data_IF_612938221691
#
_entry.id   IF_612938221691
#
_cell.length_a   1.000
_cell.length_b   1.000
_cell.length_c   1.000
_cell.angle_alpha   90.00
_cell.angle_beta   90.00
_cell.angle_gamma   90.00
#
_symmetry.space_group_name_H-M   'P 1'
#
loop_
_entity.id
_entity.type
_entity.pdbx_description
1 polymer ?
#
# COMPACT_ATOMS: atom_id res chain seq x y z
N UNK A 1 32.58 -5.55 -1.88
CA UNK A 1 31.84 -6.01 -3.02
C UNK A 1 32.55 -4.87 -4.15
N UNK A 2 32.09 -5.47 -5.38
CA UNK A 2 32.59 -4.81 -7.00
C UNK A 2 30.95 -3.68 -6.70
N UNK A 3 31.25 -2.95 -7.72
CA UNK A 3 30.16 -2.38 -7.93
C UNK A 3 28.82 -3.35 -9.32
N UNK A 4 29.68 -4.17 -10.01
CA UNK A 4 28.97 -4.87 -10.39
C UNK A 4 28.66 -6.07 -10.11
N UNK A 5 29.39 -6.74 -8.71
CA UNK A 5 28.48 -7.89 -7.64
C UNK A 5 27.42 -7.04 -7.14
N UNK A 6 27.08 -5.79 -6.41
CA UNK A 6 26.11 -5.53 -6.01
C UNK A 6 24.94 -5.15 -7.07
N UNK A 7 25.47 -4.89 -8.43
CA UNK A 7 24.46 -4.70 -9.61
C UNK A 7 23.51 -5.72 -9.65
N UNK A 8 24.30 -6.92 -9.72
CA UNK A 8 23.79 -8.52 -9.84
C UNK A 8 23.21 -9.04 -8.79
N UNK A 9 23.46 -8.89 -7.46
CA UNK A 9 22.59 -9.18 -6.74
C UNK A 9 21.49 -8.53 -6.30
N UNK A 10 21.36 -7.09 -6.35
CA UNK A 10 20.38 -6.49 -6.51
C UNK A 10 19.01 -6.54 -7.46
N UNK A 11 19.62 -7.51 -9.04
CA UNK A 11 18.74 -7.55 -10.14
C UNK A 11 18.03 -8.85 -9.65
N UNK A 12 18.89 -9.81 -9.13
CA UNK A 12 18.54 -11.18 -8.48
C UNK A 12 17.84 -10.66 -7.04
N UNK A 13 17.55 -10.03 -6.52
CA UNK A 13 16.73 -9.53 -5.83
C UNK A 13 15.37 -8.76 -6.44
N UNK A 14 15.32 -8.55 -7.48
CA UNK A 14 13.93 -7.92 -8.01
C UNK A 14 13.45 -9.05 -8.94
N UNK A 15 14.14 -9.33 -9.10
CA UNK A 15 13.92 -10.61 -10.28
C UNK A 15 13.80 -10.07 -11.38
N UNK A 16 15.21 -9.26 -11.96
CA UNK A 16 14.53 -9.05 -13.22
C UNK A 16 16.33 -8.50 -13.74
N UNK A 17 16.43 -8.83 -15.09
CA UNK A 17 17.77 -8.87 -15.46
C UNK A 17 17.69 -7.64 -16.53
N UNK A 18 18.44 -6.49 -16.45
CA UNK A 18 18.75 -5.51 -17.37
C UNK A 18 19.86 -5.68 -18.82
N UNK A 19 18.97 -5.19 -19.74
CA UNK A 19 20.48 -5.37 -20.45
C UNK A 19 21.03 -4.02 -20.78
N UNK A 20 20.74 -2.91 -19.99
CA UNK A 20 21.35 -1.84 -19.77
C UNK A 20 21.58 -1.65 -18.41
N UNK A 21 22.83 -2.20 -17.71
CA UNK A 21 22.78 -1.79 -16.17
C UNK A 21 23.52 -0.45 -15.91
N UNK A 22 23.68 0.20 -16.54
CA UNK A 22 23.78 1.97 -16.23
C UNK A 22 22.28 2.42 -15.99
N UNK A 23 21.38 1.93 -16.38
CA UNK A 23 20.03 2.68 -16.00
C UNK A 23 19.67 1.96 -14.27
N UNK A 24 19.85 0.72 -14.41
CA UNK A 24 19.78 0.36 -13.20
C UNK A 24 20.80 1.44 -11.58
N UNK A 25 22.01 1.38 -12.49
CA UNK A 25 22.99 1.99 -11.77
C UNK A 25 22.86 3.74 -11.39
N UNK A 26 21.98 3.73 -12.45
CA UNK A 26 21.54 5.71 -12.40
C UNK A 26 19.90 5.76 -11.18
N UNK A 27 19.64 5.18 -11.23
CA UNK A 27 18.27 4.50 -10.28
C UNK A 27 18.90 4.21 -9.05
N UNK A 28 19.80 4.15 -8.62
CA UNK A 28 20.37 4.32 -7.30
C UNK A 28 21.17 5.58 -6.51
N UNK A 29 21.64 6.43 -7.71
CA UNK A 29 21.86 7.53 -7.61
C UNK A 29 20.99 8.83 -6.92
N UNK A 30 21.27 9.09 -5.71
CA UNK A 30 20.63 9.96 -4.67
C UNK A 30 21.11 11.41 -4.96
N UNK A 31 20.59 12.59 -5.29
CA UNK A 31 21.37 13.65 -5.62
C UNK A 31 21.92 14.07 -4.61
N UNK A 32 21.84 13.61 -3.14
CA UNK A 32 23.23 13.84 -2.10
C UNK A 32 24.45 13.64 -2.74
N UNK A 33 24.76 12.77 -3.56
CA UNK A 33 26.01 11.77 -3.88
C UNK A 33 26.77 12.52 -5.08
N UNK A 34 26.01 12.92 -5.78
CA UNK A 34 26.28 13.82 -7.01
C UNK A 34 27.10 14.70 -6.49
N UNK A 35 26.77 15.73 -5.89
CA UNK A 35 27.18 17.45 -4.64
C UNK A 35 28.41 16.42 -4.41
N UNK A 36 28.81 15.90 -3.67
CA UNK A 36 29.73 15.06 -3.15
C UNK A 36 31.27 14.63 -4.46
N UNK A 37 30.24 13.49 -5.50
CA UNK A 37 30.86 13.01 -6.32
C UNK A 37 30.84 13.49 -7.99
N UNK A 38 31.07 14.73 -8.31
CA UNK A 38 29.95 15.25 -9.36
C UNK A 38 30.99 15.10 -10.37
N UNK A 39 32.48 14.16 -10.37
CA UNK A 39 33.28 13.56 -11.62
C UNK A 39 32.86 11.89 -11.86
N UNK A 40 31.81 11.13 -10.79
CA UNK A 40 31.50 9.68 -11.32
C UNK A 40 30.44 10.00 -12.11
N UNK A 41 29.43 10.55 -11.35
CA UNK A 41 27.99 10.63 -12.07
C UNK A 41 27.68 11.88 -12.45
N UNK A 42 27.18 12.21 -13.60
CA UNK A 42 26.66 13.58 -14.13
C UNK A 42 25.11 14.11 -13.65
N UNK A 43 24.65 12.84 -13.01
CA UNK A 43 22.41 12.67 -13.17
C UNK A 43 22.79 12.23 -11.74
N UNK A 44 21.06 12.57 -11.16
CA UNK A 44 20.50 11.54 -10.19
C UNK A 44 19.66 11.22 -10.87
N UNK A 45 18.45 9.94 -9.80
CA UNK A 45 18.14 9.08 -10.08
C UNK A 45 16.34 10.15 -10.23
N UNK A 46 16.56 11.28 -10.07
CA UNK A 46 15.69 12.54 -10.23
C UNK A 46 14.90 12.13 -11.34
N UNK A 47 14.95 11.86 -12.66
CA UNK A 47 14.06 11.89 -13.68
C UNK A 47 13.51 10.54 -13.91
N UNK A 48 14.42 9.77 -13.15
CA UNK A 48 13.98 8.25 -13.58
C UNK A 48 12.41 7.95 -13.02
N UNK A 49 12.81 8.76 -11.34
CA UNK A 49 11.48 8.59 -10.05
C UNK A 49 10.42 9.39 -10.90
N UNK A 50 10.44 10.64 -11.59
CA UNK A 50 9.05 11.27 -12.06
C UNK A 50 8.89 10.47 -13.03
N UNK A 51 9.26 9.20 -13.98
CA UNK A 51 9.10 8.94 -14.74
C UNK A 51 8.28 7.47 -14.38
N UNK A 52 8.73 6.53 -13.04
CA UNK A 52 8.85 6.07 -12.39
C UNK A 52 7.17 5.81 -11.93
N UNK A 53 7.11 7.11 -11.15
CA UNK A 53 5.52 7.59 -10.58
C UNK A 53 4.38 7.58 -11.11
N UNK A 54 4.64 8.57 -12.41
CA UNK A 54 3.96 8.08 -13.21
C UNK A 54 3.46 6.91 -14.35
N UNK A 55 4.25 5.84 -13.82
CA UNK A 55 3.82 4.67 -14.59
C UNK A 55 3.52 3.58 -13.42
N UNK A 56 4.01 3.72 -11.84
CA UNK A 56 3.05 3.46 -11.36
C UNK A 56 1.84 3.88 -10.81
N UNK A 57 1.35 4.97 -11.01
CA UNK A 57 -0.24 5.24 -10.92
C UNK A 57 -0.85 5.07 -12.16
N UNK A 58 -0.45 5.02 -13.15
CA UNK A 58 -0.77 4.16 -14.47
C UNK A 58 -1.23 2.86 -14.52
N UNK A 59 -0.32 2.24 -14.20
CA UNK A 59 -0.64 0.53 -13.55
C UNK A 59 -1.62 0.63 -12.65
N UNK A 60 -1.50 0.78 -11.83
CA UNK A 60 -2.43 1.11 -10.66
C UNK A 60 -3.92 1.41 -10.81
N UNK A 61 -3.86 2.03 -12.07
CA UNK A 61 -5.55 3.16 -12.70
C UNK A 61 -5.84 1.76 -13.43
N UNK A 62 -4.90 1.60 -14.10
CA UNK A 62 -5.67 0.48 -15.11
C UNK A 62 -5.86 -0.60 -14.61
N UNK A 63 -5.11 -1.49 -13.58
CA UNK A 63 -5.47 -2.38 -12.93
C UNK A 63 -6.54 -2.20 -12.05
N UNK A 64 -6.66 -1.35 -11.26
CA UNK A 64 -8.21 -1.07 -10.30
C UNK A 64 -9.54 -1.01 -11.42
N UNK A 65 -8.92 -0.22 -12.33
CA UNK A 65 -10.20 -0.26 -13.38
C UNK A 65 -11.31 -1.12 -14.30
N UNK A 66 -9.89 -2.08 -14.67
CA UNK A 66 -10.03 -3.58 -15.16
C UNK A 66 -10.76 -4.93 -14.14
N UNK A 67 -10.61 -4.40 -12.82
CA UNK A 67 -10.41 -5.50 -12.21
C UNK A 67 -12.22 -5.54 -10.74
N UNK A 68 -11.98 -4.33 -10.72
CA UNK A 68 -12.71 -3.57 -9.76
C UNK A 68 -14.21 -2.92 -10.20
N UNK A 69 -14.59 -4.03 -11.23
CA UNK A 69 -16.23 -2.92 -12.23
C UNK A 69 -17.32 -2.41 -10.89
N UNK A 70 -17.10 -2.95 -9.52
CA UNK A 70 -18.46 -2.17 -8.99
C UNK A 70 -17.58 -0.57 -7.88
N UNK A 71 -16.53 -0.48 -8.01
CA UNK A 71 -15.88 0.78 -7.65
C UNK A 71 -16.07 2.08 -8.33
N UNK A 72 -16.40 2.84 -7.93
CA UNK A 72 -16.64 4.21 -8.35
C UNK A 72 -15.61 5.10 -8.46
N UNK A 73 -15.58 6.19 -8.94
CA UNK A 73 -14.04 7.12 -9.28
C UNK A 73 -13.98 7.24 -7.99
N UNK A 74 -14.81 7.73 -6.93
CA UNK A 74 -13.65 7.63 -5.29
C UNK A 74 -12.83 6.35 -4.92
N UNK A 75 -13.63 5.51 -4.90
CA UNK A 75 -12.91 4.37 -4.64
C UNK A 75 -11.93 3.79 -5.64
N UNK A 76 -11.72 4.22 -6.53
CA UNK A 76 -10.47 3.68 -7.42
C UNK A 76 -9.60 4.58 -7.09
N UNK A 77 -9.81 6.33 -7.13
CA UNK A 77 -9.15 7.26 -6.34
C UNK A 77 -7.91 6.39 -5.05
N UNK A 78 -8.86 6.33 -3.95
CA UNK A 78 -8.70 5.68 -2.73
C UNK A 78 -7.60 4.60 -3.00
N UNK A 79 -8.14 3.23 -3.92
CA UNK A 79 -6.88 2.49 -3.85
C UNK A 79 -6.10 2.97 -4.36
N UNK A 80 -5.63 3.42 -5.40
CA UNK A 80 -4.55 3.76 -5.95
C UNK A 80 -3.80 5.05 -5.03
N UNK A 81 -4.40 5.71 -4.30
CA UNK A 81 -3.27 6.64 -3.45
C UNK A 81 -2.74 5.63 -2.33
N UNK A 82 -3.91 4.75 -2.13
CA UNK A 82 -3.01 3.81 -0.89
C UNK A 82 -2.23 2.82 -1.25
N UNK A 83 -1.78 2.18 -2.39
CA UNK A 83 -0.84 1.87 -3.19
C UNK A 83 0.58 2.66 -3.91
N UNK A 84 0.00 3.67 -4.25
CA UNK A 84 1.27 4.66 -4.53
C UNK A 84 2.12 5.90 -3.60
N UNK A 85 1.20 5.36 -2.32
CA UNK A 85 1.94 6.55 -1.04
C UNK A 85 3.20 6.26 -0.55
N UNK A 86 4.05 6.83 -0.41
CA UNK A 86 5.45 6.80 0.04
C UNK A 86 5.41 5.69 1.03
N UNK A 87 4.82 5.33 2.18
CA UNK A 87 5.11 4.24 2.87
C UNK A 87 4.85 3.05 2.25
N UNK A 88 3.82 2.67 1.40
CA UNK A 88 4.12 1.38 0.94
C UNK A 88 5.05 1.57 -0.56
N UNK A 89 5.63 2.25 -0.91
CA UNK A 89 6.72 2.35 -1.55
C UNK A 89 7.98 2.03 -1.15
N UNK A 90 8.10 2.62 0.08
CA UNK A 90 8.98 2.54 0.93
C UNK A 90 9.15 0.95 1.49
N UNK A 91 7.61 -0.14 2.18
CA UNK A 91 8.35 -0.94 2.06
C UNK A 91 8.18 -1.90 1.05
N UNK A 92 7.92 -1.84 -0.15
CA UNK A 92 8.49 -2.14 -1.38
C UNK A 92 10.05 -2.48 -1.24
N UNK A 93 10.43 -1.18 -1.37
CA UNK A 93 12.17 -0.62 -1.20
C UNK A 93 12.67 -1.82 -0.37
N UNK A 94 12.26 -1.60 0.66
CA UNK A 94 12.80 -2.42 1.84
C UNK A 94 12.82 -4.07 1.83
N UNK A 95 11.81 -4.35 0.72
CA UNK A 95 11.56 -5.83 0.65
C UNK A 95 12.86 -6.32 -0.19
N UNK A 96 12.99 -5.43 -1.10
CA UNK A 96 14.62 -5.57 -2.27
C UNK A 96 15.53 -5.51 -1.49
N UNK A 97 15.71 -4.82 -0.67
CA UNK A 97 16.98 -4.45 0.43
C UNK A 97 17.08 -3.08 -0.16
N UNK A 98 16.74 -2.23 -1.14
CA UNK A 98 17.29 -0.96 -1.97
C UNK A 98 18.29 -0.24 -1.07
N UNK A 99 17.99 0.04 -0.04
CA UNK A 99 18.71 1.05 0.80
C UNK A 99 20.19 0.68 0.60
N UNK A 100 20.64 -0.85 0.38
CA UNK A 100 21.97 -1.04 1.04
C UNK A 100 22.60 -0.63 -0.68
N UNK A 101 21.98 -0.64 -1.12
CA UNK A 101 22.85 -0.52 -3.02
C UNK A 101 22.37 1.71 -3.22
N UNK A 102 21.72 2.00 -2.42
CA UNK A 102 21.80 3.56 -2.73
C UNK A 102 23.24 4.36 -2.84
N UNK A 103 23.47 5.14 -3.71
CA UNK A 103 24.81 6.18 -3.88
C UNK A 103 23.94 7.18 -3.24
N UNK A 104 24.95 7.30 -1.75
CA UNK A 104 24.24 8.75 -0.85
C UNK A 104 25.50 9.71 -0.68
N UNK A 105 25.28 10.78 -0.26
CA UNK A 105 26.58 11.67 0.28
C UNK A 105 26.59 11.34 1.96
N UNK A 106 27.64 11.98 2.16
CA UNK A 106 28.09 11.71 3.84
C UNK A 106 27.04 12.36 4.86
N UNK A 107 26.76 13.53 4.23
CA UNK A 107 25.85 13.96 4.90
C UNK A 107 24.79 13.54 4.89
N UNK A 108 23.97 12.62 4.05
CA UNK A 108 22.61 11.75 4.25
C UNK A 108 22.91 10.59 4.76
N UNK A 109 24.21 10.01 4.76
CA UNK A 109 24.91 8.08 5.22
C UNK A 109 24.27 9.02 6.78
N UNK A 110 25.09 9.71 7.66
CA UNK A 110 25.31 10.72 9.11
C UNK A 110 22.92 10.75 9.45
N UNK A 111 22.57 10.80 8.73
CA UNK A 111 21.12 11.21 9.14
C UNK A 111 20.15 9.81 8.50
N UNK A 112 21.06 8.67 9.09
CA UNK A 112 20.40 7.26 8.43
C UNK A 112 19.80 7.57 7.22
N UNK A 113 20.24 8.05 5.67
CA UNK A 113 19.26 8.38 4.49
C UNK A 113 18.95 7.14 4.10
N UNK A 114 19.75 5.75 4.23
CA UNK A 114 19.45 3.80 3.35
C UNK A 114 18.05 3.87 4.23
N UNK A 115 17.86 4.28 5.03
CA UNK A 115 16.59 3.96 6.00
C UNK A 115 15.72 4.62 5.77
N UNK A 116 15.48 6.44 5.40
CA UNK A 116 14.59 6.76 5.28
C UNK A 116 13.15 6.57 4.29
N UNK A 117 12.17 6.59 4.45
CA UNK A 117 10.89 6.20 3.95
C UNK A 117 10.65 7.22 2.31
N UNK A 118 11.55 8.38 2.04
CA UNK A 118 11.76 9.30 1.01
C UNK A 118 12.52 8.40 0.44
N UNK A 119 13.47 8.04 0.51
CA UNK A 119 14.72 8.16 -0.43
C UNK A 119 14.22 7.02 -0.67
N UNK A 120 14.04 5.83 0.05
CA UNK A 120 13.93 4.52 -0.48
C UNK A 120 12.41 4.46 -1.40
N UNK A 121 11.55 4.99 -1.44
CA UNK A 121 10.07 5.77 -2.32
C UNK A 121 10.71 5.63 -3.21
N UNK A 122 11.59 7.28 -3.38
CA UNK A 122 12.21 7.53 -4.94
C UNK A 122 13.10 6.68 -5.15
N UNK A 123 14.12 5.95 -4.56
CA UNK A 123 14.64 4.67 -5.28
C UNK A 123 13.86 3.97 -6.22
N UNK A 124 13.08 3.24 -5.02
CA UNK A 124 11.62 2.43 -5.97
C UNK A 124 11.52 2.66 -7.25
N UNK A 125 10.52 4.46 -7.12
CA UNK A 125 10.00 4.71 -8.59
C UNK A 125 11.19 4.98 -9.63
N UNK A 126 12.35 5.31 -9.39
CA UNK A 126 13.26 5.35 -10.13
C UNK A 126 13.89 3.76 -10.67
N UNK A 127 13.91 2.86 -9.79
CA UNK A 127 13.72 1.49 -10.29
C UNK A 127 13.00 1.30 -11.74
N UNK A 128 11.67 1.35 -10.92
CA UNK A 128 10.50 1.25 -11.87
C UNK A 128 10.71 1.81 -13.22
N UNK A 129 11.32 3.32 -13.34
CA UNK A 129 11.49 4.29 -14.32
C UNK A 129 12.57 3.47 -15.40
N UNK A 130 13.68 3.29 -14.39
CA UNK A 130 14.84 2.24 -15.45
C UNK A 130 14.06 0.90 -15.73
N UNK A 131 13.57 0.16 -15.40
CA UNK A 131 13.21 -1.35 -15.99
C UNK A 131 12.19 -0.80 -17.26
N UNK A 132 11.38 -0.08 -17.24
CA UNK A 132 10.55 0.61 -18.10
C UNK A 132 11.27 1.14 -19.44
N UNK A 133 12.52 1.49 -19.37
CA UNK A 133 13.28 2.25 -19.97
C UNK A 133 14.01 1.25 -21.01
N UNK A 134 14.23 0.11 -19.64
CA UNK A 134 15.45 -1.33 -20.36
C UNK A 134 14.08 -2.06 -21.11
N UNK A 135 12.84 -2.21 -20.53
CA UNK A 135 12.13 -3.60 -20.92
C UNK A 135 10.73 -3.10 -21.56
N UNK A 136 10.65 -2.05 -21.68
CA UNK A 136 9.12 -1.52 -22.00
C UNK A 136 8.13 -1.86 -21.29
N UNK A 137 7.02 -1.03 -21.22
CA UNK A 137 5.48 -0.93 -20.66
C UNK A 137 4.96 -2.77 -19.99
N UNK A 138 5.15 -3.17 -21.07
CA UNK A 138 4.44 -4.58 -21.12
C UNK A 138 5.24 -5.41 -19.45
N UNK A 139 6.47 -5.39 -19.86
CA UNK A 139 7.60 -5.74 -18.53
C UNK A 139 7.18 -5.53 -17.38
N UNK A 140 7.42 -4.04 -17.18
CA UNK A 140 7.18 -3.35 -15.86
C UNK A 140 5.82 -3.09 -15.47
N UNK A 141 4.64 -3.16 -16.14
CA UNK A 141 2.90 -4.05 -15.83
C UNK A 141 2.97 -5.52 -14.92
N UNK A 142 4.01 -6.09 -15.67
CA UNK A 142 3.89 -7.77 -15.54
C UNK A 142 4.39 -7.52 -13.45
N UNK A 143 5.79 -6.81 -13.73
CA UNK A 143 6.65 -6.48 -12.95
C UNK A 143 6.01 -5.59 -11.49
N UNK A 144 5.45 -4.78 -11.60
CA UNK A 144 4.44 -4.26 -11.13
C UNK A 144 3.15 -4.78 -10.54
N UNK A 145 2.24 -5.06 -10.81
CA UNK A 145 1.46 -6.18 -10.35
C UNK A 145 2.13 -7.58 -9.50
N UNK A 146 2.76 -8.22 -9.71
CA UNK A 146 3.56 -8.94 -9.15
C UNK A 146 4.18 -8.69 -7.68
N UNK A 147 4.91 -7.20 -7.74
CA UNK A 147 5.44 -6.92 -6.64
C UNK A 147 4.13 -6.33 -5.63
N UNK A 148 3.26 -5.49 -6.36
CA UNK A 148 2.25 -4.90 -5.37
C UNK A 148 0.80 -6.17 -5.00
N UNK A 149 0.91 -7.44 -5.15
CA UNK A 149 0.44 -8.31 -5.25
C UNK A 149 -0.69 -8.36 -3.99
N UNK A 150 0.60 -8.75 -2.54
CA UNK A 150 0.48 -8.82 -1.41
C UNK A 150 0.17 -7.18 -0.43
N UNK A 151 0.00 -6.07 -1.52
CA UNK A 151 -0.15 -4.84 -1.47
C UNK A 151 -1.58 -4.38 -1.13
N UNK A 152 -2.34 -5.12 -2.88
CA UNK A 152 -3.55 -4.82 -3.36
C UNK A 152 -4.18 -5.90 -2.68
N UNK A 153 -4.04 -7.07 -2.39
CA UNK A 153 -4.82 -7.62 -1.31
C UNK A 153 -5.12 -7.04 -0.19
N UNK A 154 -4.20 -6.53 0.83
CA UNK A 154 -4.13 -5.68 1.72
C UNK A 154 -5.59 -4.32 1.14
N UNK A 155 -5.22 -3.74 0.46
CA UNK A 155 -6.20 -2.61 0.58
C UNK A 155 -7.70 -3.05 0.06
N UNK A 156 -7.75 -4.37 -0.80
CA UNK A 156 -8.76 -4.93 -0.98
C UNK A 156 -9.54 -5.59 0.41
N UNK A 157 -8.69 -6.10 1.32
CA UNK A 157 -9.28 -6.34 2.71
C UNK A 157 -10.12 -5.21 3.12
N UNK A 158 -8.98 -3.93 3.45
CA UNK A 158 -9.80 -3.09 4.20
C UNK A 158 -11.08 -2.20 3.40
N UNK A 159 -11.08 -2.35 2.55
CA UNK A 159 -11.83 -1.87 1.50
C UNK A 159 -13.24 -2.44 1.68
N UNK A 160 -13.29 -4.29 1.68
CA UNK A 160 -14.04 -4.80 2.30
C UNK A 160 -14.92 -4.85 3.59
N UNK A 161 -13.95 -4.22 4.59
CA UNK A 161 -14.20 -3.53 5.78
C UNK A 161 -15.18 -2.32 5.79
N UNK A 162 -14.65 -1.34 4.57
CA UNK A 162 -15.43 0.01 4.91
C UNK A 162 -16.81 -0.36 4.12
N UNK A 163 -16.77 -1.34 3.17
CA UNK A 163 -17.75 -1.43 2.29
C UNK A 163 -19.07 -1.87 3.34
N UNK A 164 -18.92 -3.11 4.21
CA UNK A 164 -20.11 -3.41 5.30
C UNK A 164 -20.89 -2.73 6.07
N UNK A 165 -20.23 -2.13 6.74
CA UNK A 165 -20.23 -0.83 7.52
C UNK A 165 -21.41 0.51 6.93
N UNK A 166 -20.94 0.45 5.62
CA UNK A 166 -21.33 1.35 4.67
C UNK A 166 -22.70 1.01 4.50
N UNK A 167 -22.72 -0.08 3.76
CA UNK A 167 -23.64 -0.79 3.54
C UNK A 167 -24.52 -1.27 4.61
N UNK A 168 -24.60 -1.90 5.78
CA UNK A 168 -25.12 -1.90 7.07
C UNK A 168 -26.02 -0.52 7.03
N UNK A 169 -25.11 0.57 7.12
CA UNK A 169 -25.94 1.67 7.50
C UNK A 169 -26.79 2.27 6.41
N UNK A 170 -26.55 2.55 4.82
CA UNK A 170 -27.45 2.17 4.32
C UNK A 170 -29.11 1.73 4.30
N UNK A 171 -28.67 -0.09 4.25
CA UNK A 171 -29.31 -0.37 4.58
C UNK A 171 -30.42 -0.40 5.52
N UNK A 172 -30.26 -0.19 6.72
CA UNK A 172 -31.11 0.33 7.97
C UNK A 172 -31.47 2.15 7.99
N UNK A 173 -30.80 2.86 7.50
CA UNK A 173 -31.60 3.99 7.15
C UNK A 173 -32.82 4.05 5.81
N UNK A 174 -32.19 3.17 4.77
CA UNK A 174 -34.14 2.68 3.49
C UNK A 174 -34.76 2.46 4.46
N UNK A 175 -34.65 1.78 5.56
CA UNK A 175 -35.73 1.26 6.39
C UNK A 175 -36.20 2.33 7.62
N UNK A 176 -35.83 3.48 7.72
CA UNK A 176 -36.67 4.13 8.42
C UNK A 176 -35.90 3.90 9.95
N UNK A 177 -34.74 3.01 9.81
CA UNK A 177 -33.43 3.02 11.58
C UNK A 177 -32.94 4.06 11.43
N UNK A 178 -32.28 4.09 12.51
CA UNK A 178 -30.55 5.34 12.84
C UNK A 178 -29.66 4.53 12.47
N UNK A 179 -28.76 5.51 12.39
CA UNK A 179 -27.28 4.69 11.97
C UNK A 179 -26.51 4.01 12.77
N UNK A 180 -26.28 2.62 12.55
CA UNK A 180 -25.60 1.78 13.41
C UNK A 180 -24.98 2.40 14.59
N UNK A 181 -25.02 1.68 15.92
CA UNK A 181 -24.26 1.96 16.86
C UNK A 181 -23.11 0.84 17.20
N UNK A 182 -21.82 1.19 17.32
CA UNK A 182 -21.09 0.38 17.82
C UNK A 182 -20.25 0.95 19.50
N UNK A 183 -20.49 -0.53 19.67
CA UNK A 183 -20.13 -0.50 20.98
C UNK A 183 -19.01 -1.57 21.18
N UNK A 184 -17.89 -0.98 22.40
CA UNK A 184 -16.62 -2.04 22.40
C UNK A 184 -17.08 -2.91 23.72
N UNK A 185 -17.46 -4.18 23.48
CA UNK A 185 -18.48 -4.93 25.55
C UNK A 185 -17.37 -4.97 25.60
N UNK A 186 -15.64 -5.79 25.37
CA UNK A 186 -14.49 -6.25 25.71
C UNK A 186 -13.37 -5.91 25.52
N UNK A 187 -12.38 -6.43 25.95
CA UNK A 187 -11.09 -6.35 25.56
C UNK A 187 -10.39 -7.55 26.23
N UNK A 188 -10.10 -8.22 25.28
CA UNK A 188 -9.28 -9.91 25.89
C UNK A 188 -7.98 -9.41 25.45
N UNK A 189 -6.95 -9.17 26.94
CA UNK A 189 -5.67 -9.04 26.34
C UNK A 189 -5.25 -10.30 27.13
N UNK A 190 -4.04 -10.77 26.16
CA UNK A 190 -3.63 -12.26 26.28
C UNK A 190 -1.89 -11.78 25.47
N UNK A 191 -1.39 -10.68 26.72
CA UNK A 191 -0.42 -10.51 26.45
C UNK A 191 0.39 -9.65 25.14
N UNK A 192 0.99 -10.59 24.29
CA UNK A 192 1.00 -9.85 22.82
C UNK A 192 -0.16 -9.53 21.55
N UNK A 193 -1.33 -10.48 21.96
CA UNK A 193 -2.39 -10.37 21.19
C UNK A 193 -3.54 -10.06 21.90
N UNK A 194 -4.20 -8.83 21.79
CA UNK A 194 -5.38 -8.04 21.79
C UNK A 194 -6.39 -8.30 20.91
N UNK A 195 -7.70 -8.74 22.01
CA UNK A 195 -9.23 -9.23 20.99
C UNK A 195 -10.01 -8.35 21.81
N UNK A 196 -10.60 -7.67 20.72
CA UNK A 196 -11.49 -6.59 21.08
C UNK A 196 -13.16 -7.56 20.29
N UNK A 197 -13.87 -7.50 21.39
CA UNK A 197 -15.30 -7.74 20.86
C UNK A 197 -16.06 -6.49 21.13
N UNK A 198 -17.04 -6.48 19.70
CA UNK A 198 -17.53 -4.97 19.33
C UNK A 198 -19.13 -5.65 19.37
N UNK A 199 -19.94 -4.60 19.92
CA UNK A 199 -21.74 -5.35 19.54
C UNK A 199 -21.80 -4.12 18.41
N UNK A 200 -22.93 -4.15 17.46
CA UNK A 200 -23.55 -3.45 16.57
C UNK A 200 -25.13 -3.36 16.91
N UNK A 201 -25.45 -1.96 17.44
CA UNK A 201 -26.90 -1.95 17.76
C UNK A 201 -27.66 -1.06 16.76
N UNK A 202 -28.71 -1.35 16.63
CA UNK A 202 -30.03 -0.68 15.21
C UNK A 202 -31.45 -0.77 16.46
N UNK A 203 -31.94 0.21 15.62
CA UNK A 203 -32.77 0.56 16.32
C UNK A 203 -33.99 2.09 15.46
N UNK A 204 -34.82 2.32 15.67
CA UNK A 204 -35.67 3.75 15.48
C UNK A 204 -35.51 4.70 16.14
N UNK A 205 -35.27 4.42 17.03
CA UNK A 205 -34.99 5.85 18.71
C UNK A 205 -33.46 5.16 19.33
N UNK A 206 -32.69 5.86 20.19
CA UNK A 206 -31.87 5.44 20.75
C UNK A 206 -31.65 5.17 22.05
N UNK A 207 -33.39 4.94 22.62
CA UNK A 207 -33.67 4.50 23.89
C UNK A 207 -34.29 2.71 23.12
N UNK A 208 -34.37 2.30 22.13
CA UNK A 208 -34.56 1.00 21.63
C UNK A 208 -34.21 0.47 20.97
N UNK A 209 -32.70 0.31 20.79
CA UNK A 209 -31.54 -0.59 20.19
C UNK A 209 -31.72 -1.64 20.79
N UNK A 210 -31.31 -2.76 19.50
CA UNK A 210 -31.27 -4.05 19.91
C UNK A 210 -29.81 -4.46 19.28
N UNK A 211 -29.13 -5.64 19.48
CA UNK A 211 -27.77 -5.25 19.18
C UNK A 211 -28.30 -6.88 17.93
N UNK A 212 -27.46 -6.45 16.66
CA UNK A 212 -27.65 -7.38 15.25
C UNK A 212 -26.37 -8.04 15.11
N UNK A 213 -25.49 -7.73 15.83
CA UNK A 213 -24.25 -8.34 15.50
C UNK A 213 -23.04 -8.09 16.76
N UNK A 214 -22.18 -9.32 17.01
CA UNK A 214 -21.33 -9.37 17.14
C UNK A 214 -19.67 -9.77 16.93
N UNK A 215 -18.62 -8.57 16.59
CA UNK A 215 -17.36 -9.32 15.82
C UNK A 215 -16.59 -8.90 17.12
N UNK A 216 -15.40 -9.91 16.57
CA UNK A 216 -14.42 -10.54 17.21
C UNK A 216 -13.12 -10.31 16.76
N UNK A 217 -11.85 -9.18 16.99
CA UNK A 217 -10.71 -9.15 15.84
C UNK A 217 -9.78 -8.44 16.81
N UNK A 218 -8.29 -8.54 16.48
CA UNK A 218 -7.30 -8.19 16.93
C UNK A 218 -7.36 -6.58 16.99
N UNK A 219 -8.27 -5.87 16.27
CA UNK A 219 -8.33 -4.30 16.35
C UNK A 219 -9.83 -3.75 16.33
N UNK A 220 -9.82 -2.97 17.19
CA UNK A 220 -11.37 -2.63 17.27
C UNK A 220 -12.23 -2.12 15.42
N UNK A 221 -11.51 -1.70 14.75
CA UNK A 221 -11.95 -1.59 13.46
C UNK A 221 -12.46 -2.80 13.02
N UNK A 222 -11.73 -3.70 12.79
CA UNK A 222 -11.78 -5.25 12.56
C UNK A 222 -13.11 -5.71 13.12
N UNK A 223 -13.14 -5.78 14.78
CA UNK A 223 -14.67 -6.27 15.19
C UNK A 223 -15.33 -4.98 14.85
N UNK A 224 -15.39 -4.44 14.74
CA UNK A 224 -16.55 -3.67 14.26
C UNK A 224 -17.04 -4.25 12.65
N UNK A 225 -16.11 -4.03 11.81
CA UNK A 225 -16.42 -4.71 10.43
C UNK A 225 -17.37 -6.10 10.98
N UNK A 226 -16.55 -7.43 11.81
CA UNK A 226 -17.13 -8.47 12.07
C UNK A 226 -18.92 -8.06 12.42
N UNK A 227 -18.90 -7.27 13.23
CA UNK A 227 -20.36 -7.24 13.97
C UNK A 227 -20.85 -6.94 12.61
N UNK A 228 -20.47 -5.77 11.98
CA UNK A 228 -21.80 -5.35 10.55
C UNK A 228 -21.92 -6.72 9.58
N UNK A 229 -20.85 -7.29 9.30
CA UNK A 229 -21.31 -8.07 8.66
C UNK A 229 -22.46 -9.33 9.36
N UNK A 230 -22.01 -9.27 10.62
CA UNK A 230 -22.83 -10.40 11.28
C UNK A 230 -24.64 -9.48 11.57
N UNK A 231 -24.01 -8.67 11.46
CA UNK A 231 -25.51 -8.05 11.32
C UNK A 231 -26.45 -7.66 10.02
N UNK A 232 -25.42 -7.67 9.03
CA UNK A 232 -26.14 -7.44 7.54
C UNK A 232 -26.90 -9.19 6.97
N UNK A 233 -26.04 -10.20 7.59
CA UNK A 233 -26.97 -11.40 7.87
C UNK A 233 -27.95 -11.86 8.62
N UNK A 234 -27.95 -11.07 9.53
CA UNK A 234 -28.98 -11.26 10.65
C UNK A 234 -30.54 -10.44 10.06
N UNK A 235 -30.13 -8.82 9.93
CA UNK A 235 -31.13 -8.02 9.29
C UNK A 235 -31.64 -8.30 8.18
N UNK A 236 -31.26 -8.72 7.08
CA UNK A 236 -31.95 -9.62 5.66
C UNK A 236 -32.78 -10.84 6.00
N UNK A 237 -32.55 -11.18 7.03
CA UNK A 237 -33.30 -12.79 7.17
C UNK A 237 -34.74 -12.04 8.12
N UNK A 238 -35.25 -10.85 8.31
CA UNK A 238 -36.16 -10.60 9.08
C UNK A 238 -36.96 -9.53 7.99
#
# INVERSE_FOLDING_TARGET
MSKKENLKILQNNLGVNFMNEDLLDLALVHSSYINENPLIHSDSNERLEFLGDALIGLVLADYGYKNFFIYDQGDLTLFRSALARKSTLAKLAKSFKLGFFLYIGIGEEKSLGREKDSNLSDAFEAIVGAIYLDQGFNFTYDFLIKTFSNEIKNVLKLSEFKDSKSTLQELVQQKGYLSPIYDLLEVIDKGKDKIFIVEVKIGFKKQNLKSYGIGKANKISLAEFDAANKALTNFNCQ
#
